data_IF_024333168496
#
_entry.id   IF_024333168496
#
_cell.length_a   1.000
_cell.length_b   1.000
_cell.length_c   1.000
_cell.angle_alpha   90.00
_cell.angle_beta   90.00
_cell.angle_gamma   90.00
#
_symmetry.space_group_name_H-M   'P 1'
#
loop_
_entity.id
_entity.type
_entity.pdbx_description
1 polymer ?
#
# COMPACT_ATOMS: atom_id res chain seq x y z
N UNK A 1 -32.70 6.50 -13.77
CA UNK A 1 -31.90 6.66 -12.26
C UNK A 1 -31.67 5.63 -11.37
N UNK A 2 -32.98 4.93 -11.17
CA UNK A 2 -33.43 3.98 -9.85
C UNK A 2 -32.46 3.04 -9.88
N UNK A 3 -32.60 1.69 -11.05
CA UNK A 3 -31.92 0.87 -11.22
C UNK A 3 -30.08 1.12 -10.86
N UNK A 4 -29.74 2.20 -10.92
CA UNK A 4 -28.31 2.43 -10.70
C UNK A 4 -28.08 2.03 -9.10
N UNK A 5 -29.12 3.63 -8.58
CA UNK A 5 -29.30 3.34 -7.32
C UNK A 5 -29.37 1.97 -6.48
N UNK A 6 -30.38 1.16 -6.89
CA UNK A 6 -30.27 -0.51 -6.59
C UNK A 6 -28.82 -0.62 -6.85
N UNK A 7 -28.27 -0.82 -7.58
CA UNK A 7 -27.24 -1.48 -7.91
C UNK A 7 -25.78 -1.14 -7.10
N UNK A 8 -25.63 0.22 -6.70
CA UNK A 8 -24.91 0.59 -6.09
C UNK A 8 -24.59 0.32 -4.68
N UNK A 9 -26.24 0.43 -3.81
CA UNK A 9 -26.47 -0.42 -3.00
C UNK A 9 -26.09 -2.13 -2.45
N UNK A 10 -26.73 -2.36 -3.86
CA UNK A 10 -26.42 -4.29 -3.36
C UNK A 10 -24.53 -4.29 -3.97
N UNK A 11 -24.13 -3.57 -4.36
CA UNK A 11 -22.65 -3.28 -4.37
C UNK A 11 -21.77 -3.18 -3.20
N UNK A 12 -22.63 -2.14 -2.67
CA UNK A 12 -22.03 -1.97 -1.15
C UNK A 12 -22.64 -2.77 -0.13
N UNK A 13 -23.51 -3.74 -0.15
CA UNK A 13 -23.71 -5.28 0.80
C UNK A 13 -23.60 -5.82 0.25
N UNK A 14 -22.20 -6.00 -0.88
CA UNK A 14 -21.67 -7.38 -1.19
C UNK A 14 -22.52 -8.15 -2.24
N UNK A 15 -23.65 -7.85 -2.46
CA UNK A 15 -24.15 -8.09 -3.65
C UNK A 15 -23.86 -8.43 -4.48
N UNK A 16 -22.98 -8.77 -5.60
CA UNK A 16 -22.14 -8.35 -6.76
C UNK A 16 -22.99 -8.39 -8.11
N UNK A 17 -23.63 -10.16 -8.05
CA UNK A 17 -23.88 -10.37 -9.13
C UNK A 17 -25.51 -9.89 -9.58
N UNK A 18 -26.68 -9.48 -7.95
CA UNK A 18 -27.61 -8.89 -8.46
C UNK A 18 -27.24 -7.62 -8.93
N UNK A 19 -26.03 -6.49 -8.38
CA UNK A 19 -25.46 -5.84 -8.31
C UNK A 19 -24.91 -5.65 -9.79
N UNK A 20 -24.65 -6.38 -10.65
CA UNK A 20 -24.14 -6.76 -12.38
C UNK A 20 -25.19 -6.59 -13.36
N UNK A 21 -26.38 -7.49 -12.45
CA UNK A 21 -28.01 -7.34 -13.28
C UNK A 21 -28.35 -6.05 -13.23
N UNK A 22 -28.54 -5.67 -12.09
CA UNK A 22 -29.17 -4.24 -12.21
C UNK A 22 -28.21 -2.98 -12.63
N UNK A 23 -26.84 -3.04 -12.90
CA UNK A 23 -26.50 -2.17 -13.68
C UNK A 23 -26.52 -2.50 -15.29
N UNK A 24 -26.07 -3.23 -15.42
CA UNK A 24 -26.63 -4.07 -17.60
C UNK A 24 -28.31 -3.65 -17.49
N UNK A 25 -29.06 -3.69 -16.89
CA UNK A 25 -30.45 -3.24 -16.89
C UNK A 25 -30.63 -1.20 -16.99
N UNK A 26 -29.87 -0.84 -16.32
CA UNK A 26 -29.26 0.80 -15.90
C UNK A 26 -28.31 0.87 -17.62
N UNK A 27 -27.76 0.19 -18.35
CA UNK A 27 -26.95 0.03 -19.05
C UNK A 27 -27.58 0.24 -20.31
N UNK A 28 -28.77 -0.76 -20.21
CA UNK A 28 -29.84 -0.82 -21.67
C UNK A 28 -30.62 0.54 -21.58
N UNK A 29 -31.10 1.05 -20.40
CA UNK A 29 -31.98 2.58 -19.98
C UNK A 29 -30.67 3.69 -20.57
N UNK A 30 -29.09 3.65 -20.40
CA UNK A 30 -28.75 5.01 -20.64
C UNK A 30 -26.85 4.62 -20.69
N UNK A 31 -27.36 4.10 -22.44
CA UNK A 31 -25.88 2.71 -22.81
C UNK A 31 -24.71 4.25 -22.40
N UNK A 32 -24.93 5.87 -22.85
CA UNK A 32 -24.10 6.41 -22.11
C UNK A 32 -23.35 6.75 -21.03
N UNK A 33 -23.69 6.53 -20.41
CA UNK A 33 -23.65 7.01 -18.89
C UNK A 33 -22.10 6.00 -18.00
N UNK A 34 -21.14 6.53 -18.40
CA UNK A 34 -19.85 5.43 -18.58
C UNK A 34 -19.70 5.09 -17.11
N UNK A 35 -20.43 5.44 -15.99
CA UNK A 35 -20.15 5.75 -14.56
C UNK A 35 -21.25 3.97 -14.12
N UNK A 36 -21.74 3.91 -15.05
CA UNK A 36 -22.56 2.52 -14.78
C UNK A 36 -21.69 1.20 -14.99
N UNK A 37 -20.61 1.21 -16.25
CA UNK A 37 -19.55 0.64 -16.81
C UNK A 37 -18.76 0.58 -15.47
N UNK A 38 -18.40 2.04 -14.89
CA UNK A 38 -16.97 1.55 -14.29
C UNK A 38 -17.53 1.03 -12.61
N UNK A 39 -19.01 0.78 -12.46
CA UNK A 39 -19.41 0.23 -11.20
C UNK A 39 -19.68 -1.24 -11.53
N UNK A 40 -20.03 -1.55 -12.92
CA UNK A 40 -20.39 -2.98 -13.15
C UNK A 40 -18.75 -4.18 -12.94
N UNK A 41 -18.03 -3.13 -13.75
CA UNK A 41 -16.36 -3.26 -13.95
C UNK A 41 -16.27 -3.69 -12.43
N UNK A 42 -15.89 -3.06 -11.20
CA UNK A 42 -16.08 -2.94 -9.60
C UNK A 42 -16.66 -4.42 -9.42
N UNK A 43 -18.02 -4.80 -9.84
CA UNK A 43 -18.96 -5.90 -9.20
C UNK A 43 -17.64 -6.80 -9.76
N UNK A 44 -17.54 -7.11 -11.05
CA UNK A 44 -16.84 -8.26 -11.84
C UNK A 44 -15.27 -8.26 -10.99
N UNK A 45 -14.90 -7.12 -11.30
CA UNK A 45 -13.54 -7.73 -10.14
C UNK A 45 -13.71 -8.02 -8.71
N UNK A 46 -14.62 -8.10 -7.81
CA UNK A 46 -15.33 -8.56 -6.93
C UNK A 46 -15.23 -9.88 -7.11
N UNK A 47 -15.82 -10.29 -7.97
CA UNK A 47 -16.46 -11.80 -8.83
C UNK A 47 -15.16 -12.11 -9.23
N UNK A 48 -13.85 -11.68 -9.69
CA UNK A 48 -12.65 -11.98 -10.02
C UNK A 48 -13.12 -12.18 -11.54
N UNK A 49 -14.35 -12.12 -12.31
CA UNK A 49 -14.62 -11.73 -13.66
C UNK A 49 -13.32 -10.58 -14.27
N UNK A 50 -12.65 -10.75 -14.22
CA UNK A 50 -11.02 -10.18 -14.43
C UNK A 50 -11.39 -9.53 -16.24
N UNK A 51 -11.36 -10.68 -17.10
CA UNK A 51 -11.68 -10.31 -18.44
C UNK A 51 -12.77 -9.14 -18.72
N UNK A 52 -14.12 -9.27 -18.05
CA UNK A 52 -15.24 -8.37 -18.40
C UNK A 52 -14.74 -7.40 -17.17
N UNK A 53 -14.56 -7.23 -16.10
CA UNK A 53 -13.65 -6.38 -15.40
C UNK A 53 -13.00 -5.39 -16.30
N UNK A 54 -12.64 -5.46 -16.97
CA UNK A 54 -11.43 -4.88 -18.35
C UNK A 54 -12.08 -4.12 -19.32
N UNK A 55 -13.04 -5.28 -19.55
CA UNK A 55 -13.87 -4.59 -20.90
C UNK A 55 -14.80 -3.52 -20.54
N UNK A 56 -14.95 -3.51 -19.19
CA UNK A 56 -16.20 -2.31 -18.82
C UNK A 56 -15.42 -0.96 -18.21
N UNK A 57 -14.08 -1.84 -17.91
CA UNK A 57 -13.27 -0.60 -17.77
C UNK A 57 -12.59 0.37 -18.70
N UNK A 58 -12.19 -0.40 -20.32
CA UNK A 58 -11.96 0.37 -21.29
C UNK A 58 -13.13 0.96 -22.01
N UNK A 59 -14.33 0.26 -21.51
CA UNK A 59 -15.65 1.16 -22.26
C UNK A 59 -15.33 2.24 -21.29
N UNK A 60 -15.59 2.44 -20.36
CA UNK A 60 -15.88 3.20 -19.23
C UNK A 60 -14.34 4.74 -19.74
N UNK A 61 -13.21 4.02 -20.42
CA UNK A 61 -12.49 5.13 -20.40
C UNK A 61 -12.41 5.76 -22.09
N UNK A 62 -12.86 4.75 -23.48
CA UNK A 62 -13.36 5.38 -24.03
C UNK A 62 -14.37 6.81 -24.18
N UNK A 63 -15.41 6.23 -23.16
CA UNK A 63 -16.12 7.11 -23.27
C UNK A 63 -16.01 8.23 -22.36
N UNK A 64 -14.42 8.62 -21.48
CA UNK A 64 -14.19 9.18 -20.66
C UNK A 64 -12.66 8.51 -19.92
N UNK A 65 -12.11 9.55 -20.94
CA UNK A 65 -10.07 9.17 -20.71
C UNK A 65 -9.81 9.90 -19.35
N UNK A 66 -10.51 10.66 -19.08
CA UNK A 66 -9.90 11.16 -17.59
C UNK A 66 -10.56 10.62 -16.22
N UNK A 67 -11.09 9.97 -16.35
CA UNK A 67 -11.81 9.39 -15.36
C UNK A 67 -11.07 8.59 -14.32
N UNK A 68 -10.59 9.20 -13.28
CA UNK A 68 -9.69 8.65 -12.40
C UNK A 68 -9.81 6.88 -11.70
N UNK A 69 -11.58 6.60 -11.53
CA UNK A 69 -11.71 5.85 -11.38
C UNK A 69 -12.20 4.32 -12.35
N UNK A 70 -11.68 4.91 -13.49
CA UNK A 70 -11.77 4.00 -14.41
C UNK A 70 -10.53 3.80 -14.92
N UNK A 71 -9.54 4.42 -14.83
CA UNK A 71 -7.88 3.89 -14.59
C UNK A 71 -7.81 2.90 -13.89
N UNK A 72 -8.40 3.81 -12.47
CA UNK A 72 -7.91 2.73 -11.36
C UNK A 72 -8.78 1.12 -11.26
N UNK A 73 -9.72 1.00 -11.85
CA UNK A 73 -10.28 -0.28 -12.30
C UNK A 73 -9.99 -1.13 -13.08
N UNK A 74 -9.77 -0.32 -14.38
CA UNK A 74 -8.46 -1.18 -15.85
C UNK A 74 -7.39 -1.46 -14.94
N UNK A 75 -6.40 -0.91 -14.08
CA UNK A 75 -5.84 -1.27 -13.31
C UNK A 75 -5.95 -2.42 -11.98
N UNK A 76 -6.76 -2.98 -11.49
CA UNK A 76 -7.12 -3.59 -10.59
C UNK A 76 -7.58 -4.52 -11.68
N UNK A 77 -8.17 -4.53 -12.70
CA UNK A 77 -8.53 -5.81 -13.59
C UNK A 77 -7.45 -6.23 -14.58
N UNK A 78 -6.68 -5.95 -14.99
CA UNK A 78 -4.99 -6.34 -15.46
C UNK A 78 -4.09 -6.69 -14.95
N UNK A 79 -4.69 -6.56 -13.38
CA UNK A 79 -3.37 -6.86 -12.25
C UNK A 79 -4.22 -8.21 -11.54
N UNK A 80 -5.78 -8.59 -11.91
CA UNK A 80 -6.27 -9.92 -11.86
C UNK A 80 -5.71 -10.97 -12.88
N UNK A 81 -5.56 -10.29 -14.19
CA UNK A 81 -5.53 -11.21 -15.09
C UNK A 81 -3.81 -11.48 -15.05
N UNK A 82 -2.90 -10.75 -14.43
CA UNK A 82 -1.58 -10.67 -13.79
C UNK A 82 -1.00 -10.19 -15.17
N UNK A 83 -1.85 -8.78 -16.00
CA UNK A 83 -1.13 -8.14 -16.92
C UNK A 83 -0.35 -6.80 -15.77
N UNK A 84 1.22 -7.37 -15.27
CA UNK A 84 1.02 -6.51 -14.01
C UNK A 84 2.11 -5.15 -14.62
N UNK A 85 2.48 -5.30 -15.66
CA UNK A 85 3.18 -4.12 -16.46
C UNK A 85 2.55 -3.20 -16.79
N UNK A 86 1.13 -3.66 -17.44
CA UNK A 86 0.19 -2.82 -17.85
C UNK A 86 -0.84 -2.29 -16.96
N UNK A 87 -0.45 -3.11 -15.78
CA UNK A 87 -1.36 -2.75 -14.64
C UNK A 87 -0.78 -1.46 -13.77
N UNK A 88 0.68 -1.65 -13.89
CA UNK A 88 1.65 -0.64 -13.55
C UNK A 88 1.21 1.10 -13.95
N UNK A 89 1.21 0.89 -15.13
CA UNK A 89 1.26 2.17 -16.10
C UNK A 89 -0.30 2.53 -16.11
N UNK A 90 -1.25 1.89 -16.09
CA UNK A 90 -2.92 2.17 -15.04
C UNK A 90 -3.02 2.90 -14.29
N UNK A 91 -1.74 2.40 -12.79
CA UNK A 91 -1.85 3.22 -11.53
C UNK A 91 -0.86 4.40 -11.48
N UNK A 92 0.15 3.96 -12.53
CA UNK A 92 1.12 5.66 -12.87
C UNK A 92 0.50 6.97 -13.54
N UNK A 93 -0.81 6.35 -14.04
CA UNK A 93 -1.29 7.29 -14.83
C UNK A 93 -2.39 8.18 -13.60
N UNK A 94 -3.05 7.27 -12.92
CA UNK A 94 -3.67 7.65 -11.88
C UNK A 94 -3.13 8.34 -10.91
N UNK A 95 -2.04 8.39 -10.26
CA UNK A 95 -0.84 8.96 -9.41
C UNK A 95 -0.74 10.26 -10.53
N UNK A 96 -0.41 10.58 -11.85
CA UNK A 96 0.13 11.53 -12.56
C UNK A 96 -1.20 12.87 -12.27
N UNK A 97 -2.65 12.32 -11.79
CA UNK A 97 -4.19 12.48 -12.15
C UNK A 97 -4.36 13.35 -10.12
N UNK A 98 -4.09 12.38 -9.20
CA UNK A 98 -3.93 12.34 -8.39
C UNK A 98 -3.02 12.05 -7.82
N UNK A 99 -1.66 12.41 -7.56
CA UNK A 99 -0.65 11.86 -6.63
C UNK A 99 -1.09 11.88 -5.18
N UNK A 100 -2.14 12.01 -4.51
CA UNK A 100 -2.23 11.63 -2.98
C UNK A 100 -3.80 10.41 -3.37
N UNK A 101 -3.46 9.65 -4.13
CA UNK A 101 -4.45 8.46 -4.23
C UNK A 101 -3.05 7.41 -3.40
N UNK A 102 -3.23 7.18 -2.11
CA UNK A 102 -2.77 6.22 -1.64
C UNK A 102 -3.14 4.91 -1.97
N UNK A 103 -4.03 4.56 -2.34
CA UNK A 103 -4.82 2.99 -2.63
C UNK A 103 -4.10 2.94 -4.02
N UNK A 104 -3.90 3.81 -5.04
CA UNK A 104 -3.10 3.68 -6.51
C UNK A 104 -1.51 3.49 -6.46
N UNK A 105 -0.93 4.11 -4.87
CA UNK A 105 0.29 4.07 -4.79
C UNK A 105 0.74 2.43 -4.13
N UNK A 106 -0.10 2.36 -3.17
CA UNK A 106 0.04 0.57 -2.92
C UNK A 106 -0.45 -0.16 -3.90
N UNK A 107 -1.26 -0.21 -4.96
CA UNK A 107 -1.42 -1.02 -5.73
C UNK A 107 -0.36 -1.09 -7.14
N UNK A 108 -0.13 0.11 -7.20
CA UNK A 108 1.33 0.05 -7.67
C UNK A 108 2.66 -0.77 -7.42
N UNK A 109 2.97 -0.26 -6.24
CA UNK A 109 3.60 -1.32 -6.18
C UNK A 109 3.81 -2.49 -5.66
N UNK A 110 2.24 -2.82 -5.31
CA UNK A 110 1.55 -4.26 -5.36
C UNK A 110 2.01 -5.30 -6.89
N UNK A 111 1.66 -4.71 -8.04
CA UNK A 111 2.26 -5.04 -8.87
C UNK A 111 3.03 -4.88 -9.42
N UNK A 112 4.47 -4.16 -9.28
CA UNK A 112 5.21 -3.65 -9.13
C UNK A 112 6.17 -5.04 -8.54
N UNK A 113 5.82 -5.79 -7.26
CA UNK A 113 6.45 -6.97 -6.57
C UNK A 113 5.95 -7.91 -7.21
N UNK A 114 4.89 -8.14 -7.46
CA UNK A 114 3.99 -9.42 -8.43
C UNK A 114 4.95 -9.37 -9.75
N UNK A 115 4.81 -8.61 -10.02
CA UNK A 115 5.76 -8.81 -11.75
C UNK A 115 7.24 -9.12 -11.35
N UNK A 116 8.09 -8.57 -10.36
CA UNK A 116 9.37 -9.47 -10.20
C UNK A 116 9.24 -10.92 -9.62
N UNK A 117 8.42 -10.97 -8.64
CA UNK A 117 7.89 -12.41 -8.47
C UNK A 117 7.87 -13.60 -9.88
N UNK A 118 6.90 -12.84 -10.41
CA UNK A 118 7.00 -13.97 -11.91
C UNK A 118 8.36 -13.73 -12.75
N UNK A 119 9.68 -12.83 -12.81
CA UNK A 119 10.67 -13.37 -12.74
C UNK A 119 11.47 -13.87 -11.99
N UNK A 120 11.06 -14.46 -11.14
CA UNK A 120 11.65 -15.44 -10.18
C UNK A 120 12.28 -15.10 -8.79
N UNK A 121 12.62 -13.48 -8.66
CA UNK A 121 13.07 -13.03 -7.58
C UNK A 121 12.10 -13.07 -6.13
N UNK A 122 12.33 -13.15 -5.10
CA UNK A 122 11.59 -13.06 -3.88
C UNK A 122 10.74 -12.14 -3.53
N UNK A 123 9.78 -11.84 -2.75
CA UNK A 123 8.87 -11.11 -2.37
C UNK A 123 9.65 -9.95 -1.80
N UNK A 124 10.79 -9.95 -1.04
CA UNK A 124 11.49 -9.94 0.18
C UNK A 124 12.64 -8.72 -0.85
N UNK A 125 13.33 -9.55 -1.36
CA UNK A 125 14.27 -9.45 -2.76
C UNK A 125 13.65 -7.43 -3.56
N UNK A 126 12.18 -8.41 -3.96
CA UNK A 126 11.87 -7.44 -5.41
C UNK A 126 10.97 -5.82 -4.20
N UNK A 127 10.64 -6.32 -2.91
CA UNK A 127 10.22 -4.96 -1.98
C UNK A 127 11.42 -4.67 -2.20
N UNK A 128 12.31 -4.94 -1.28
CA UNK A 128 13.81 -4.07 -1.05
C UNK A 128 14.11 -3.23 -2.67
N UNK A 129 14.07 -4.36 -3.40
CA UNK A 129 15.02 -3.61 -4.63
C UNK A 129 13.72 -2.40 -5.34
N UNK A 130 12.50 -2.03 -4.95
CA UNK A 130 11.89 -1.53 -5.39
C UNK A 130 11.55 -0.14 -4.17
N UNK A 131 11.97 -0.48 -2.73
CA UNK A 131 12.51 0.48 -2.38
C UNK A 131 14.00 1.48 -1.99
N UNK A 132 14.62 1.05 -3.27
CA UNK A 132 16.20 1.03 -2.92
C UNK A 132 16.34 2.04 -4.47
N UNK A 133 15.41 1.54 -5.58
CA UNK A 133 15.60 1.83 -6.98
C UNK A 133 14.42 2.53 -8.00
N UNK A 134 13.36 2.41 -6.87
CA UNK A 134 12.19 2.86 -7.14
C UNK A 134 11.60 2.67 -8.47
N UNK A 135 11.86 1.94 -9.44
CA UNK A 135 11.34 1.30 -10.26
C UNK A 135 11.75 -0.49 -10.98
N UNK A 136 10.93 -1.21 -11.78
CA UNK A 136 11.24 -2.12 -11.79
C UNK A 136 12.58 -2.25 -12.69
N UNK A 137 12.61 -1.57 -13.39
CA UNK A 137 13.74 -1.42 -14.74
C UNK A 137 14.94 -1.14 -13.98
N UNK A 138 15.09 -0.37 -13.42
CA UNK A 138 15.92 -0.10 -12.18
C UNK A 138 16.51 -1.25 -11.46
N UNK A 139 15.24 -2.02 -10.52
CA UNK A 139 15.31 -3.19 -10.31
C UNK A 139 16.32 -4.26 -10.51
N UNK A 140 15.81 -4.52 -12.00
CA UNK A 140 16.60 -5.46 -12.58
C UNK A 140 18.33 -4.93 -13.22
N UNK A 141 18.40 -4.15 -13.73
CA UNK A 141 20.01 -3.32 -13.54
C UNK A 141 20.60 -4.12 -12.57
N UNK A 142 20.32 -3.55 -11.64
CA UNK A 142 20.72 -3.71 -10.33
C UNK A 142 21.04 -5.18 -10.11
N UNK A 143 20.48 -6.21 -9.71
CA UNK A 143 19.69 -7.55 -10.10
C UNK A 143 21.13 -7.75 -10.64
N UNK A 144 20.92 -7.77 -12.34
CA UNK A 144 22.23 -7.82 -13.21
C UNK A 144 23.60 -7.88 -13.09
N UNK A 145 23.82 -6.65 -12.19
CA UNK A 145 25.23 -5.78 -11.84
C UNK A 145 25.56 -6.67 -10.64
N UNK A 146 24.86 -7.49 -10.10
CA UNK A 146 25.12 -8.17 -8.45
C UNK A 146 25.77 -9.83 -9.03
N UNK A 147 25.08 -10.06 -10.43
CA UNK A 147 25.42 -11.17 -10.72
C UNK A 147 26.84 -11.30 -11.49
N UNK A 148 27.25 -10.04 -11.91
CA UNK A 148 28.98 -9.72 -12.51
C UNK A 148 29.98 -9.42 -11.71
N UNK A 149 29.44 -8.76 -10.40
CA UNK A 149 30.58 -8.71 -9.61
C UNK A 149 30.71 -10.02 -9.10
N UNK A 150 29.76 -10.70 -9.37
CA UNK A 150 29.93 -12.46 -8.77
C UNK A 150 30.54 -13.63 -9.70
N UNK A 151 30.67 -13.14 -10.65
CA UNK A 151 31.55 -14.06 -11.31
C UNK A 151 33.17 -14.10 -11.59
N UNK A 152 33.68 -13.35 -10.20
CA UNK A 152 35.03 -13.14 -9.71
C UNK A 152 35.31 -13.79 -8.43
N UNK A 153 34.85 -15.50 -9.04
CA UNK A 153 36.07 -16.45 -7.98
C UNK A 153 35.02 -16.76 -7.13
N UNK A 154 33.55 -17.73 -6.97
CA UNK A 154 33.48 -18.99 -6.48
C UNK A 154 32.09 -19.54 -6.63
N UNK A 155 31.78 -21.03 -6.58
CA UNK A 155 30.92 -21.83 -6.85
C UNK A 155 29.74 -21.87 -6.07
N UNK A 156 28.53 -21.00 -6.86
CA UNK A 156 27.28 -21.62 -6.29
C UNK A 156 26.76 -22.91 -6.32
N UNK A 157 26.50 -23.81 -5.63
CA UNK A 157 25.82 -25.04 -5.44
C UNK A 157 24.96 -25.27 -6.33
N UNK A 158 25.51 -26.01 -7.39
CA UNK A 158 23.99 -26.87 -8.50
C UNK A 158 23.57 -27.70 -7.55
N UNK A 159 22.43 -27.69 -7.82
CA UNK A 159 21.03 -28.63 -7.10
C UNK A 159 21.46 -30.11 -8.28
N UNK A 160 22.44 -30.66 -7.76
CA UNK A 160 22.65 -31.94 -8.41
C UNK A 160 21.76 -33.34 -8.10
N UNK A 161 20.35 -32.79 -9.54
CA UNK A 161 19.80 -34.48 -9.26
C UNK A 161 20.33 -35.59 -10.46
N UNK A 162 21.06 -36.26 -9.91
CA UNK A 162 21.28 -37.33 -10.28
C UNK A 162 19.82 -38.21 -11.42
N UNK A 163 20.28 -38.50 -12.23
CA UNK A 163 20.50 -39.54 -13.49
C UNK A 163 20.19 -40.88 -12.29
N UNK A 164 19.42 -41.78 -13.28
CA UNK A 164 19.02 -42.06 -14.46
C UNK A 164 17.53 -43.51 -14.35
N UNK A 165 17.00 -43.49 -15.20
CA UNK A 165 16.47 -44.35 -15.73
C UNK A 165 15.67 -44.33 -17.08
N UNK A 166 15.90 -44.49 -18.18
CA UNK A 166 15.55 -44.88 -19.15
C UNK A 166 14.34 -45.00 -19.90
N UNK A 167 13.61 -44.73 -20.64
CA UNK A 167 12.28 -45.29 -20.83
C UNK A 167 11.09 -44.60 -22.41
N UNK A 168 10.89 -44.02 -23.49
CA UNK A 168 10.83 -43.77 -24.23
C UNK A 168 9.53 -44.41 -24.53
N UNK A 169 8.33 -43.56 -24.96
CA UNK A 169 7.66 -44.09 -25.68
C UNK A 169 6.58 -42.61 -26.37
N UNK A 170 6.09 -42.79 -27.65
CA UNK A 170 5.42 -42.02 -28.46
C UNK A 170 3.42 -42.68 -28.51
N UNK A 171 2.91 -41.87 -28.25
CA UNK A 171 1.64 -41.68 -29.45
C UNK A 171 1.33 -42.77 -29.89
N UNK A 172 -0.02 -42.99 -29.38
CA UNK A 172 -1.31 -43.53 -30.33
C UNK A 172 -2.67 -43.14 -30.06
N UNK A 173 -3.56 -43.42 -30.87
CA UNK A 173 -4.89 -43.49 -30.85
C UNK A 173 -5.62 -44.75 -30.70
N UNK A 174 -6.91 -44.75 -30.71
CA UNK A 174 -8.17 -45.09 -31.33
C UNK A 174 -9.10 -45.53 -30.20
N UNK A 175 -10.78 -45.59 -30.26
CA UNK A 175 -11.84 -45.27 -30.75
C UNK A 175 -12.18 -46.93 -31.15
N UNK A 176 -13.45 -47.33 -30.24
CA UNK A 176 -14.73 -47.69 -31.25
C UNK A 176 -15.41 -47.26 -29.78
N UNK A 177 -16.71 -47.17 -29.70
CA UNK A 177 -18.11 -47.51 -30.74
C UNK A 177 -18.70 -49.11 -29.90
N UNK A 178 -19.50 -48.70 -28.80
CA UNK A 178 -21.34 -48.63 -29.42
C UNK A 178 -21.83 -50.08 -29.94
N UNK A 179 -23.17 -50.34 -29.55
CA UNK A 179 -24.36 -49.72 -28.60
C UNK A 179 -24.89 -50.21 -27.49
N UNK A 180 -26.75 -50.02 -27.62
CA UNK A 180 -27.31 -50.77 -26.78
C UNK A 180 -27.77 -50.37 -24.93
N UNK A 181 -28.73 -50.28 -25.12
CA UNK A 181 -29.90 -49.46 -25.35
C UNK A 181 -31.46 -50.18 -25.02
N UNK A 182 -32.28 -48.66 -24.78
CA UNK A 182 -34.02 -48.79 -24.77
C UNK A 182 -34.25 -49.25 -23.15
N UNK A 183 -35.15 -48.91 -22.52
CA UNK A 183 -35.99 -47.39 -22.62
C UNK A 183 -36.37 -47.02 -21.18
N UNK A 184 -37.30 -46.40 -20.38
CA UNK A 184 -38.59 -45.62 -20.59
C UNK A 184 -38.66 -44.27 -19.56
N UNK A 185 -40.07 -43.92 -20.17
CA UNK A 185 -40.59 -43.41 -19.22
C UNK A 185 -41.90 -43.15 -18.45
N UNK A 186 -42.87 -43.59 -17.76
CA UNK A 186 -43.90 -42.39 -18.37
C UNK A 186 -44.63 -40.36 -17.04
N UNK A 187 -45.74 -40.30 -17.22
CA UNK A 187 -45.32 -38.86 -16.63
C UNK A 187 -46.70 -38.83 -15.64
N UNK A 188 -46.71 -37.81 -14.31
CA UNK A 188 -47.71 -37.57 -14.05
C UNK A 188 -47.38 -36.13 -13.10
N UNK A 189 -47.59 -35.00 -13.11
CA UNK A 189 -48.89 -34.36 -12.88
C UNK A 189 -49.30 -34.09 -11.34
N UNK A 190 -48.86 -32.82 -10.96
CA UNK A 190 -49.67 -32.27 -9.81
C UNK A 190 -49.30 -31.03 -9.19
N UNK A 191 -49.99 -30.33 -9.53
CA UNK A 191 -49.94 -29.13 -7.71
C UNK A 191 -51.67 -28.96 -7.12
N UNK A 192 -51.65 -28.27 -5.57
CA UNK A 192 -51.25 -27.17 -5.56
C UNK A 192 -51.37 -26.86 -3.95
N UNK A 193 -50.50 -25.69 -3.29
CA UNK A 193 -50.65 -24.93 -2.72
C UNK A 193 -51.46 -25.29 -1.01
N UNK A 194 -50.35 -25.48 -0.50
CA UNK A 194 -50.49 -24.37 1.51
C UNK A 194 -49.23 -23.45 1.73
N UNK A 195 -49.83 -22.79 2.66
CA UNK A 195 -48.97 -22.10 3.78
C UNK A 195 -49.56 -22.97 4.83
N UNK A 196 -48.70 -22.93 6.06
CA UNK A 196 -48.74 -22.22 7.27
C UNK A 196 -47.43 -21.72 7.63
N UNK A 197 -47.35 -20.80 8.74
CA UNK A 197 -46.70 -19.84 9.56
C UNK A 197 -45.27 -20.49 10.14
N UNK A 198 -44.72 -19.37 10.85
CA UNK A 198 -43.64 -19.42 11.55
C UNK A 198 -43.40 -20.37 12.05
N UNK A 199 -41.88 -20.46 12.71
CA UNK A 199 -41.70 -20.27 13.74
C UNK A 199 -40.34 -19.28 14.06
N UNK A 200 -39.90 -18.10 14.75
CA UNK A 200 -38.87 -17.44 14.88
C UNK A 200 -37.99 -18.10 15.69
N UNK A 201 -36.88 -18.50 15.13
CA UNK A 201 -35.44 -18.90 14.95
C UNK A 201 -34.39 -18.07 15.48
N UNK A 202 -34.02 -17.51 16.26
CA UNK A 202 -33.21 -16.47 16.44
C UNK A 202 -31.87 -16.81 16.63
N UNK A 203 -30.83 -17.49 15.30
CA UNK A 203 -30.16 -18.17 14.91
C UNK A 203 -28.71 -17.37 15.48
N UNK A 204 -28.26 -16.92 16.30
CA UNK A 204 -27.13 -15.68 16.50
C UNK A 204 -25.71 -16.56 15.81
N UNK A 205 -25.56 -17.43 14.69
CA UNK A 205 -24.24 -17.48 13.77
C UNK A 205 -23.21 -16.75 13.83
N UNK A 206 -22.56 -17.12 14.86
CA UNK A 206 -20.82 -15.77 14.90
C UNK A 206 -20.18 -15.97 13.42
N UNK A 207 -20.26 -15.04 12.62
CA UNK A 207 -19.19 -15.14 11.79
C UNK A 207 -17.57 -16.14 12.12
N UNK A 208 -17.30 -16.63 11.16
CA UNK A 208 -15.83 -17.21 11.86
C UNK A 208 -14.97 -15.49 12.21
N UNK A 209 -14.76 -16.01 13.66
CA UNK A 209 -13.65 -14.81 13.92
C UNK A 209 -12.28 -14.78 12.77
N UNK A 210 -12.51 -13.79 12.30
CA UNK A 210 -11.38 -12.89 11.83
C UNK A 210 -10.24 -12.70 12.87
N UNK A 211 -9.03 -12.81 12.58
CA UNK A 211 -7.66 -13.13 13.92
C UNK A 211 -8.08 -10.99 14.15
N UNK A 212 -7.65 -11.28 15.41
CA UNK A 212 -8.03 -9.92 15.88
C UNK A 212 -6.64 -8.90 15.22
N UNK A 213 -6.90 -7.67 14.82
CA UNK A 213 -6.15 -7.36 14.19
C UNK A 213 -5.86 -6.77 15.48
N UNK A 214 -4.06 -7.03 16.16
CA UNK A 214 -3.74 -6.64 17.61
C UNK A 214 -3.24 -5.09 16.76
N UNK A 215 -3.69 -4.10 17.74
CA UNK A 215 -3.32 -3.04 17.02
C UNK A 215 -1.85 -2.19 18.01
N UNK A 216 -0.65 -2.25 17.15
CA UNK A 216 0.40 -2.20 17.43
C UNK A 216 1.16 -0.82 17.54
N UNK A 217 2.24 -0.30 18.31
CA UNK A 217 2.44 0.89 18.93
C UNK A 217 3.52 1.01 18.07
N UNK A 218 4.13 1.68 16.90
CA UNK A 218 5.18 1.42 16.47
C UNK A 218 6.23 2.62 17.09
N UNK A 219 7.34 2.70 17.36
CA UNK A 219 8.63 3.35 17.73
C UNK A 219 9.66 3.36 16.67
N UNK A 220 10.03 4.53 16.01
CA UNK A 220 11.20 4.75 14.88
C UNK A 220 12.66 4.47 16.25
N UNK A 221 13.37 4.54 15.56
CA UNK A 221 14.72 4.09 16.04
C UNK A 221 15.94 4.65 15.44
N UNK A 222 16.70 5.53 15.70
CA UNK A 222 17.46 5.88 14.34
C UNK A 222 19.23 6.34 14.78
N UNK A 223 19.65 6.47 13.95
CA UNK A 223 21.31 6.81 14.07
C UNK A 223 21.99 5.46 14.41
N UNK A 224 21.49 4.49 14.05
CA UNK A 224 22.42 2.91 14.75
C UNK A 224 23.29 3.18 13.67
N UNK A 225 24.55 2.49 14.46
CA UNK A 225 25.69 1.44 13.72
C UNK A 225 25.30 0.75 13.01
N UNK A 226 26.34 0.43 12.10
CA UNK A 226 26.10 -0.64 10.90
C UNK A 226 26.01 -1.92 11.57
N UNK A 227 27.02 -1.98 12.53
CA UNK A 227 26.83 -3.33 13.24
C UNK A 227 26.35 -3.37 14.62
N UNK A 228 25.04 -2.61 14.81
CA UNK A 228 24.18 -3.08 15.43
C UNK A 228 23.14 -4.40 14.81
N UNK A 229 22.99 -5.60 15.69
CA UNK A 229 22.22 -6.62 15.35
C UNK A 229 20.44 -6.23 15.84
N UNK A 230 19.71 -6.63 15.30
CA UNK A 230 18.25 -7.03 15.73
C UNK A 230 17.86 -7.34 16.95
N UNK A 231 18.96 -8.40 17.55
CA UNK A 231 18.68 -8.98 18.64
C UNK A 231 19.40 -8.01 20.09
N UNK A 232 20.16 -6.89 19.12
CA UNK A 232 20.97 -6.07 19.94
C UNK A 232 19.46 -5.15 20.22
N UNK A 233 19.28 -4.73 19.15
CA UNK A 233 17.87 -3.88 19.70
C UNK A 233 16.74 -4.30 20.15
N UNK A 234 16.55 -5.74 20.36
CA UNK A 234 15.16 -6.33 20.91
C UNK A 234 15.76 -6.14 22.48
N UNK A 235 16.98 -6.99 22.91
CA UNK A 235 17.91 -6.57 23.97
C UNK A 235 17.56 -5.22 24.97
N UNK A 236 17.71 -4.24 24.15
CA UNK A 236 18.00 -3.21 24.69
C UNK A 236 16.35 -2.48 24.85
N UNK A 237 15.01 -2.82 23.80
CA UNK A 237 13.84 -1.99 24.02
C UNK A 237 12.95 -2.48 24.55
N UNK A 238 13.50 -3.77 24.75
CA UNK A 238 12.45 -4.85 25.51
C UNK A 238 12.32 -4.63 27.22
N UNK A 239 13.42 -3.31 27.89
CA UNK A 239 13.53 -2.85 29.18
C UNK A 239 12.48 -1.99 29.04
N UNK A 240 11.60 -1.43 28.21
CA UNK A 240 10.31 -0.51 28.29
C UNK A 240 9.34 -1.27 28.47
N UNK A 241 9.20 -2.45 27.71
CA UNK A 241 7.96 -3.32 27.78
C UNK A 241 8.04 -4.49 26.80
N UNK A 242 6.62 -5.62 26.53
CA UNK A 242 6.60 -6.61 25.49
C UNK A 242 6.56 -6.13 24.51
N UNK A 243 7.77 -6.32 24.00
CA UNK A 243 8.06 -6.39 21.87
C UNK A 243 7.12 -7.27 21.26
N UNK A 244 6.56 -6.92 20.38
CA UNK A 244 5.35 -7.91 19.76
C UNK A 244 6.46 -8.14 17.92
N UNK A 245 7.19 -7.02 17.69
CA UNK A 245 8.13 -7.61 16.31
C UNK A 245 9.14 -6.08 16.60
N UNK A 246 10.59 -6.46 16.29
CA UNK A 246 11.82 -5.27 15.31
C UNK A 246 11.86 -5.50 14.13
N UNK A 247 11.94 -4.44 13.55
CA UNK A 247 12.47 -4.73 11.87
C UNK A 247 13.78 -3.45 11.86
N UNK A 248 15.08 -4.39 11.58
CA UNK A 248 15.89 -3.53 11.40
C UNK A 248 16.21 -2.90 10.19
N UNK A 249 16.56 -1.96 9.71
CA UNK A 249 16.75 -1.53 7.98
C UNK A 249 18.18 -0.76 8.23
N UNK A 250 19.36 -1.82 8.14
CA UNK A 250 21.18 -1.54 8.17
C UNK A 250 21.14 -0.43 7.38
N UNK A 251 20.84 -0.41 5.93
CA UNK A 251 21.06 0.35 4.95
C UNK A 251 20.65 2.22 5.59
N UNK A 252 19.47 2.34 5.97
CA UNK A 252 18.65 3.21 6.63
C UNK A 252 19.51 4.02 8.27
N UNK A 253 19.86 3.38 8.62
CA UNK A 253 20.78 3.50 10.34
C UNK A 253 19.54 3.74 11.25
N UNK A 254 18.48 2.58 10.91
CA UNK A 254 17.63 2.84 11.51
C UNK A 254 16.25 1.31 12.17
N UNK A 255 15.76 1.60 12.96
CA UNK A 255 14.72 -0.22 13.10
C UNK A 255 13.07 0.76 13.22
N UNK A 256 12.19 -0.27 13.29
CA UNK A 256 10.98 -0.06 13.95
C UNK A 256 10.72 -1.02 15.04
N UNK A 257 10.60 -0.62 16.14
CA UNK A 257 10.28 -1.69 17.12
C UNK A 257 8.37 -1.85 17.58
N UNK A 258 7.84 -2.75 17.20
CA UNK A 258 6.66 -2.61 17.78
C UNK A 258 6.02 -2.75 19.17
N UNK A 259 5.39 -2.02 19.87
CA UNK A 259 4.71 -2.61 21.18
C UNK A 259 3.44 -3.03 20.95
N UNK A 260 2.90 -3.81 22.29
CA UNK A 260 1.38 -4.29 22.08
C UNK A 260 0.89 -3.13 22.96
N UNK A 261 1.31 -2.40 23.70
CA UNK A 261 0.56 -1.44 24.30
C UNK A 261 1.03 0.05 24.19
N UNK A 262 0.37 1.15 24.26
CA UNK A 262 1.40 2.60 23.91
C UNK A 262 2.13 2.98 25.20
N UNK A 263 1.79 2.48 26.55
CA UNK A 263 2.73 2.73 27.20
C UNK A 263 4.17 2.84 27.34
N UNK A 264 4.25 1.62 26.60
CA UNK A 264 5.85 1.01 26.62
C UNK A 264 6.53 1.84 25.16
N UNK A 265 5.71 2.34 24.85
CA UNK A 265 6.51 2.99 23.87
C UNK A 265 7.05 4.51 24.06
N UNK A 266 5.44 5.25 25.45
CA UNK A 266 6.18 6.40 25.67
C UNK A 266 7.24 6.06 27.28
N UNK A 267 7.42 4.99 27.60
CA UNK A 267 8.14 4.42 28.06
C UNK A 267 9.62 4.35 27.31
N UNK A 268 9.34 3.60 26.35
CA UNK A 268 10.63 3.74 25.26
C UNK A 268 11.51 4.95 24.39
N UNK A 269 10.62 5.65 24.42
CA UNK A 269 10.56 7.48 23.55
C UNK A 269 11.97 7.76 24.48
N UNK A 270 10.85 8.14 25.92
CA UNK A 270 11.47 8.97 27.33
C UNK A 270 13.01 8.47 28.04
N UNK A 271 12.95 7.00 27.89
CA UNK A 271 14.31 6.50 27.95
C UNK A 271 15.04 6.16 27.31
N UNK A 272 15.23 6.06 25.75
CA UNK A 272 16.18 5.42 24.84
C UNK A 272 16.26 7.04 24.23
N UNK A 273 15.81 7.85 23.88
CA UNK A 273 16.09 9.06 23.04
C UNK A 273 17.06 9.58 23.65
N UNK A 274 18.50 10.07 23.02
CA UNK A 274 19.34 10.29 23.42
C UNK A 274 19.82 10.12 23.86
N UNK A 275 20.19 8.49 23.95
CA UNK A 275 20.99 7.70 24.80
C UNK A 275 22.40 7.29 23.75
N UNK A 276 23.47 6.66 24.39
CA UNK A 276 24.45 7.00 23.88
C UNK A 276 24.58 5.33 23.53
N UNK A 277 24.72 4.41 22.00
CA UNK A 277 25.08 3.59 21.75
C UNK A 277 25.69 2.97 21.01
N UNK A 278 27.19 2.36 21.16
CA UNK A 278 28.05 2.29 20.35
C UNK A 278 28.90 3.64 19.82
N UNK A 279 29.03 4.40 20.33
CA UNK A 279 29.79 5.86 19.61
C UNK A 279 28.54 6.46 19.27
N UNK A 280 27.41 6.10 19.20
CA UNK A 280 26.32 7.16 18.70
C UNK A 280 25.00 7.76 19.66
N UNK A 281 24.42 8.80 19.35
CA UNK A 281 23.44 8.82 19.91
C UNK A 281 22.11 8.42 19.81
N UNK A 282 21.08 7.78 20.30
CA UNK A 282 20.33 7.17 19.41
C UNK A 282 18.98 8.41 18.99
N UNK A 283 18.62 8.60 18.41
CA UNK A 283 17.06 9.14 18.24
C UNK A 283 15.60 8.53 18.03
N UNK A 284 14.83 8.37 19.21
CA UNK A 284 13.94 7.38 18.87
C UNK A 284 12.96 8.52 19.49
N UNK A 285 11.64 8.30 18.72
CA UNK A 285 10.46 8.58 18.60
C UNK A 285 9.38 8.00 17.26
N UNK A 286 8.44 8.52 17.61
CA UNK A 286 6.90 8.08 16.87
C UNK A 286 7.80 8.10 15.35
N UNK A 287 6.78 7.50 14.04
CA UNK A 287 7.18 7.14 13.13
C UNK A 287 6.75 8.37 12.46
N UNK A 288 7.01 9.40 11.36
CA UNK A 288 6.62 10.42 10.63
C UNK A 288 6.19 10.09 9.63
N UNK A 289 5.84 8.77 8.95
CA UNK A 289 4.85 8.06 8.45
C UNK A 289 4.88 6.73 8.62
N UNK A 290 3.33 6.33 9.58
CA UNK A 290 3.20 5.32 9.53
C UNK A 290 3.10 4.30 8.10
N UNK A 291 3.61 3.26 7.62
CA UNK A 291 3.26 2.42 6.75
C UNK A 291 2.11 1.06 7.71
N UNK A 292 1.08 0.78 6.72
CA UNK A 292 0.15 0.02 6.83
C UNK A 292 0.49 -1.49 7.06
N UNK A 293 1.93 -2.02 6.27
CA UNK A 293 2.33 -2.90 6.24
C UNK A 293 3.18 -3.37 7.83
N UNK A 294 3.32 -2.36 8.98
CA UNK A 294 3.61 -2.27 10.33
C UNK A 294 2.49 -2.78 11.20
N UNK A 295 1.22 -2.83 11.23
CA UNK A 295 0.14 -3.26 12.00
C UNK A 295 -0.17 -2.46 12.87
N UNK A 296 0.14 -1.35 12.60
CA UNK A 296 0.36 -0.06 13.29
C UNK A 296 -1.17 0.43 13.36
N UNK A 297 -1.21 1.22 14.97
CA UNK A 297 -2.57 2.18 15.39
C UNK A 297 -2.44 3.49 15.09
N UNK A 298 -3.60 3.88 15.35
CA UNK A 298 -4.31 5.31 14.62
C UNK A 298 -3.53 6.30 15.35
N UNK A 299 -3.65 5.77 16.64
CA UNK A 299 -3.08 7.02 17.81
C UNK A 299 -1.60 7.44 17.95
N UNK A 300 -0.93 6.56 17.11
CA UNK A 300 0.69 6.50 17.21
C UNK A 300 0.77 7.85 15.95
N UNK A 301 -0.02 8.28 15.51
CA UNK A 301 -0.25 9.32 14.81
C UNK A 301 -0.50 10.53 15.80
N UNK A 302 -1.19 10.69 17.00
CA UNK A 302 -1.40 11.99 17.85
C UNK A 302 -0.88 11.92 19.02
N UNK A 303 0.22 11.72 19.28
CA UNK A 303 0.93 11.65 20.25
C UNK A 303 1.76 12.90 19.82
N UNK A 304 1.48 14.02 20.72
CA UNK A 304 2.54 15.64 19.79
C UNK A 304 2.86 15.89 21.04
N UNK A 305 4.36 16.09 21.01
CA UNK A 305 5.28 16.38 21.56
C UNK A 305 4.45 17.63 23.00
N UNK A 306 4.52 17.52 24.08
CA UNK A 306 3.45 18.15 24.62
C UNK A 306 3.89 18.44 26.61
N UNK A 307 5.37 19.04 26.62
CA UNK A 307 4.98 19.46 27.93
C UNK A 307 4.93 21.00 27.68
N UNK A 308 3.65 21.76 28.56
CA UNK A 308 3.01 22.64 28.45
C UNK A 308 3.97 24.27 27.97
N UNK A 309 3.85 24.51 26.60
CA UNK A 309 4.25 25.93 26.12
C UNK A 309 2.54 26.94 26.44
N UNK A 310 2.76 27.85 26.90
CA UNK A 310 1.65 28.95 27.22
C UNK A 310 0.49 29.29 26.13
N UNK A 311 -0.65 29.66 26.77
CA UNK A 311 -1.33 29.34 25.52
C UNK A 311 -1.58 30.93 24.61
N UNK A 312 -1.68 30.88 23.70
CA UNK A 312 -2.05 32.00 22.40
C UNK A 312 -3.11 33.10 23.00
N UNK A 313 -2.58 34.43 23.42
CA UNK A 313 -3.45 35.22 23.40
C UNK A 313 -3.51 36.13 22.33
N UNK A 314 -5.68 36.03 21.93
CA UNK A 314 -5.27 36.69 20.17
C UNK A 314 -5.70 38.17 20.60
N UNK A 315 -4.85 38.87 19.81
CA UNK A 315 -4.75 40.43 19.12
C UNK A 315 -4.55 40.44 17.59
N UNK A 316 -5.64 41.12 17.78
CA UNK A 316 -5.34 42.06 16.03
C UNK A 316 -3.94 42.85 16.04
N UNK A 317 -3.60 42.90 14.72
CA UNK A 317 -3.24 44.30 13.86
C UNK A 317 -2.77 44.29 12.91
N UNK A 318 -3.08 45.06 11.83
CA UNK A 318 -1.87 45.38 10.19
C UNK A 318 -0.43 45.14 10.23
N UNK A 319 -0.31 45.04 8.79
CA UNK A 319 0.99 45.54 8.58
C UNK A 319 2.44 44.96 9.22
N UNK A 320 3.49 44.41 7.81
CA UNK A 320 3.74 44.61 6.47
C UNK A 320 4.22 43.26 5.92
N UNK A 321 4.22 43.00 5.21
CA UNK A 321 5.68 41.78 4.45
C UNK A 321 6.99 43.00 4.63
N UNK A 322 8.01 41.63 5.06
CA UNK A 322 9.53 42.46 4.86
C UNK A 322 9.73 41.99 3.13
N UNK A 323 10.66 42.94 2.73
CA UNK A 323 10.57 42.24 1.39
C UNK A 323 11.99 41.83 1.44
N UNK A 324 12.84 41.80 2.51
CA UNK A 324 14.38 41.81 2.92
C UNK A 324 14.62 40.06 3.12
N UNK A 325 16.15 39.85 2.88
CA UNK A 325 16.33 38.34 2.91
C UNK A 325 16.61 37.91 4.39
N UNK A 326 15.87 36.71 5.33
CA UNK A 326 16.03 36.63 6.51
C UNK A 326 17.63 36.06 6.17
N UNK A 327 17.75 34.47 5.26
CA UNK A 327 19.17 34.33 5.06
C UNK A 327 20.42 35.16 5.11
N UNK A 328 19.92 36.21 4.45
CA UNK A 328 21.14 37.66 4.44
C UNK A 328 21.44 38.20 5.49
N UNK A 329 20.43 37.98 6.58
CA UNK A 329 20.77 38.63 8.14
C UNK A 329 21.53 37.72 9.19
N UNK A 330 21.39 36.37 8.74
CA UNK A 330 21.98 35.64 9.67
C UNK A 330 23.02 34.76 9.34
N UNK A 331 23.23 33.90 7.91
CA UNK A 331 24.15 33.34 7.68
C UNK A 331 24.68 33.00 6.20
N UNK A 332 24.28 34.36 5.73
CA UNK A 332 24.65 34.77 4.77
C UNK A 332 23.72 33.97 3.04
N UNK A 333 23.44 34.96 2.21
CA UNK A 333 22.54 34.57 1.13
C UNK A 333 23.49 33.94 -0.19
N UNK A 334 23.54 32.48 0.00
CA UNK A 334 24.56 32.04 -1.14
C UNK A 334 23.39 32.37 -2.90
N UNK A 335 22.38 33.19 -2.81
CA UNK A 335 22.00 33.05 -4.40
C UNK A 335 22.10 34.39 -4.69
N UNK A 336 22.85 35.48 -4.14
CA UNK A 336 23.35 36.42 -4.42
C UNK A 336 21.62 37.64 -5.53
N UNK A 337 22.20 38.00 -6.58
CA UNK A 337 20.85 38.44 -7.47
C UNK A 337 19.96 37.52 -7.54
N UNK A 338 19.93 36.30 -7.79
CA UNK A 338 19.12 35.35 -8.05
C UNK A 338 18.03 35.32 -6.47
N UNK A 339 18.13 35.72 -5.58
CA UNK A 339 17.31 36.06 -4.34
C UNK A 339 16.23 36.43 -5.04
N UNK A 340 14.95 36.05 -4.24
CA UNK A 340 13.41 36.55 -4.62
C UNK A 340 13.44 37.83 -3.33
N UNK A 341 14.37 37.82 -2.26
CA UNK A 341 14.02 39.09 -1.41
C UNK A 341 15.40 39.82 -1.29
N UNK A 342 15.38 41.17 -1.36
CA UNK A 342 16.00 42.13 -1.26
C UNK A 342 17.33 41.76 -0.35
N UNK A 343 18.50 42.46 -0.71
CA UNK A 343 19.57 42.00 0.21
C UNK A 343 20.10 43.39 0.16
N UNK A 344 20.26 43.98 1.66
CA UNK A 344 20.81 45.51 1.82
C UNK A 344 21.64 45.06 2.77
N UNK A 345 22.96 45.83 2.19
CA UNK A 345 24.17 45.93 2.10
C UNK A 345 24.46 45.91 3.77
N UNK A 346 23.76 46.82 4.55
CA UNK A 346 23.86 47.55 5.73
C UNK A 346 23.34 46.59 6.92
N UNK A 347 22.51 45.16 6.16
CA UNK A 347 21.98 44.23 7.33
C UNK A 347 22.47 42.76 6.93
N UNK A 348 24.03 42.98 6.73
CA UNK A 348 24.18 41.48 5.96
C UNK A 348 25.39 40.95 7.00
N UNK A 349 24.83 39.42 7.39
CA UNK A 349 24.99 39.30 8.97
C UNK A 349 24.62 40.08 10.66
N UNK A 350 23.44 40.94 10.44
CA UNK A 350 23.12 41.60 12.19
C UNK A 350 21.69 40.86 11.55
N UNK A 351 21.65 40.33 13.32
CA UNK A 351 20.40 39.46 13.69
C UNK A 351 19.61 40.68 14.93
N UNK A 352 18.93 41.80 14.09
CA UNK A 352 17.86 42.47 15.10
C UNK A 352 17.03 41.94 16.08
N UNK A 353 17.56 40.55 16.65
CA UNK A 353 16.46 39.91 16.99
C UNK A 353 17.09 39.79 18.65
N UNK A 354 18.53 39.67 19.34
CA UNK A 354 19.17 40.33 20.45
C UNK A 354 19.34 41.15 21.04
N UNK A 355 19.23 42.29 20.61
CA UNK A 355 19.47 43.63 21.34
C UNK A 355 18.28 44.19 22.02
N UNK A 356 18.53 43.21 23.07
CA UNK A 356 17.27 43.58 24.43
C UNK A 356 17.79 43.01 25.73
N UNK A 357 18.95 42.73 25.83
CA UNK A 357 18.93 42.50 27.34
C UNK A 357 21.10 43.17 28.06
N UNK A 358 20.92 44.09 28.88
CA UNK A 358 21.85 44.86 29.71
C UNK A 358 21.89 46.16 29.58
N UNK A 359 21.85 47.04 31.03
CA UNK A 359 22.41 46.00 31.95
C UNK A 359 21.36 45.65 32.47
#
# INVERSE_FOLDING_TARGET
MELARIGNELAATGRFELAVTYFTDAIKHNPKEFRLFGNRSFCYERMQQYEKSLLDADITLAMNPGWIKGLYRRGRALAGLKRYCEAALAFKEVLKQDSTCTDAAQELMRVQIMHLMEMGFTREQSSNALIIHGTVEKALEAFSNIQDEKFGSSTLPVANVNQSADGEWEVARQRAHTPVGIATKPQTQAQPNSRPLTPVMSNSQKKPKSQPQIELFPVWVGNLVPAITEHLVHKLFSKAGPIHSVKLLPARRCAFVNYIRKDDCEIAINNLDGKPLEGTVLSVRYPDRIHTYLGASKSAKQATDAAPAPKPVPKTTTARKSDECYFWRTSGCNKNEKCPYKHIPSHKGIDKGKDKLTP
#
